data_IF_070973620825
#
_entry.id   IF_070973620825
#
_cell.length_a   1.000
_cell.length_b   1.000
_cell.length_c   1.000
_cell.angle_alpha   90.00
_cell.angle_beta   90.00
_cell.angle_gamma   90.00
#
_symmetry.space_group_name_H-M   'P 1'
#
loop_
_entity.id
_entity.type
_entity.pdbx_description
1 polymer ?
#
# COMPACT_ATOMS: atom_id res chain seq x y z
N UNK A 1 12.80 -4.74 -23.73
CA UNK A 1 12.68 -3.45 -23.79
C UNK A 1 12.43 -3.12 -25.70
N UNK A 2 13.60 -3.77 -26.80
CA UNK A 2 13.82 -4.03 -27.71
C UNK A 2 12.27 -3.77 -28.74
N UNK A 3 11.59 -4.92 -28.39
CA UNK A 3 10.61 -5.00 -28.95
C UNK A 3 9.55 -4.55 -28.43
N UNK A 4 9.32 -3.64 -27.60
CA UNK A 4 8.48 -2.57 -27.27
C UNK A 4 8.81 -1.08 -27.43
N UNK A 5 10.03 -0.40 -28.02
CA UNK A 5 10.41 0.46 -28.35
C UNK A 5 10.10 0.30 -30.54
N UNK A 6 10.16 -0.88 -30.86
CA UNK A 6 10.16 -1.29 -32.26
C UNK A 6 8.60 -1.53 -32.35
N UNK A 7 7.27 -1.26 -31.18
CA UNK A 7 6.39 -2.00 -31.54
C UNK A 7 5.44 -0.17 -31.03
N UNK A 8 6.86 0.66 -30.09
CA UNK A 8 6.06 1.94 -29.92
C UNK A 8 6.24 2.99 -31.18
N UNK A 9 7.56 2.59 -32.25
CA UNK A 9 7.63 3.58 -33.23
C UNK A 9 6.96 2.56 -34.22
N UNK A 10 6.38 1.87 -34.41
CA UNK A 10 5.32 1.24 -35.64
C UNK A 10 4.11 2.25 -34.64
N UNK A 11 3.61 1.98 -33.47
CA UNK A 11 2.60 2.92 -33.77
C UNK A 11 2.53 4.37 -33.66
N UNK A 12 3.64 4.91 -33.50
CA UNK A 12 3.76 6.13 -33.81
C UNK A 12 3.48 6.67 -35.09
N UNK A 13 4.27 5.76 -35.99
CA UNK A 13 4.16 5.96 -37.41
C UNK A 13 3.08 6.02 -38.04
N UNK A 14 2.13 4.58 -37.64
CA UNK A 14 0.81 4.65 -37.85
C UNK A 14 -0.05 5.33 -37.06
N UNK A 15 -0.13 6.08 -36.34
CA UNK A 15 -0.69 6.66 -35.09
C UNK A 15 -0.62 8.25 -36.42
N UNK A 16 0.52 8.90 -37.04
CA UNK A 16 0.68 9.82 -37.90
C UNK A 16 -0.09 9.92 -39.00
N UNK A 17 -0.25 8.70 -39.63
CA UNK A 17 -1.31 8.21 -40.83
C UNK A 17 -2.57 8.45 -40.61
N UNK A 18 -3.03 8.53 -39.82
CA UNK A 18 -4.83 8.41 -38.46
C UNK A 18 -5.09 9.90 -38.27
N UNK A 19 -3.88 10.85 -37.39
CA UNK A 19 -3.55 12.23 -37.56
C UNK A 19 -4.08 13.70 -38.26
N UNK A 20 -4.43 12.93 -39.66
CA UNK A 20 -4.82 14.05 -40.65
C UNK A 20 -3.54 14.80 -41.22
N UNK A 21 -2.81 14.02 -41.51
CA UNK A 21 -1.15 14.53 -42.52
C UNK A 21 -0.12 15.21 -41.40
N UNK A 22 -0.64 15.29 -40.05
CA UNK A 22 0.71 15.60 -39.45
C UNK A 22 1.95 14.72 -39.78
N UNK A 23 2.97 14.76 -40.89
CA UNK A 23 3.81 14.30 -41.29
C UNK A 23 4.98 14.17 -40.67
N UNK A 24 4.83 13.35 -40.26
CA UNK A 24 6.68 12.94 -39.00
C UNK A 24 7.90 13.38 -40.32
N UNK A 25 8.59 14.20 -39.47
CA UNK A 25 9.61 14.93 -40.39
C UNK A 25 10.74 13.67 -40.53
N UNK A 26 11.08 13.94 -41.81
CA UNK A 26 11.83 12.84 -42.34
C UNK A 26 13.50 12.80 -41.76
N UNK A 27 13.46 13.94 -41.03
CA UNK A 27 14.51 14.02 -39.94
C UNK A 27 14.67 12.77 -38.73
N UNK A 28 13.60 12.88 -38.11
CA UNK A 28 12.77 12.24 -37.08
C UNK A 28 12.57 10.43 -37.42
N UNK A 29 12.57 9.90 -38.65
CA UNK A 29 12.17 8.66 -39.12
C UNK A 29 13.76 8.58 -39.27
N UNK A 30 14.95 9.00 -40.17
CA UNK A 30 16.20 8.95 -39.77
C UNK A 30 16.63 8.72 -38.77
N UNK A 31 16.72 9.37 -37.74
CA UNK A 31 16.89 9.27 -36.49
C UNK A 31 16.81 7.90 -35.59
N UNK A 32 15.23 7.67 -35.82
CA UNK A 32 14.73 6.94 -35.01
C UNK A 32 15.23 5.27 -36.09
N UNK A 33 15.40 5.29 -37.26
CA UNK A 33 15.89 4.29 -37.68
C UNK A 33 17.23 3.92 -37.66
N UNK A 34 18.40 5.25 -37.57
CA UNK A 34 20.03 4.86 -37.33
C UNK A 34 20.22 4.28 -35.77
N UNK A 35 19.10 4.68 -35.03
CA UNK A 35 18.89 4.34 -33.36
C UNK A 35 18.53 3.07 -33.37
N UNK A 36 17.33 2.36 -34.14
CA UNK A 36 16.96 0.66 -34.14
C UNK A 36 18.51 0.00 -34.97
N UNK A 37 18.77 0.45 -36.02
CA UNK A 37 19.91 0.19 -36.20
C UNK A 37 21.12 -0.32 -35.54
N UNK A 38 21.23 1.35 -34.78
CA UNK A 38 22.10 0.53 -33.85
C UNK A 38 22.13 -0.56 -32.68
N UNK A 39 20.78 -0.27 -32.10
CA UNK A 39 20.15 -1.16 -31.44
C UNK A 39 20.30 -2.33 -31.75
N UNK A 40 19.99 -2.91 -32.74
CA UNK A 40 20.20 -4.20 -33.53
C UNK A 40 21.26 -5.44 -33.05
N UNK A 41 22.46 -3.75 -33.83
CA UNK A 41 23.68 -4.48 -33.70
C UNK A 41 24.42 -4.29 -32.10
N UNK A 42 23.87 -3.85 -31.21
CA UNK A 42 23.82 -3.91 -29.80
C UNK A 42 23.67 -5.08 -29.06
N UNK A 43 22.56 -5.41 -29.62
CA UNK A 43 21.81 -6.63 -29.40
C UNK A 43 22.34 -7.73 -29.76
N UNK A 44 22.94 -7.80 -30.96
CA UNK A 44 23.28 -8.67 -31.54
C UNK A 44 24.79 -9.17 -31.10
N UNK A 45 25.39 -8.10 -30.78
CA UNK A 45 26.86 -8.08 -30.17
C UNK A 45 26.61 -8.76 -28.44
N UNK A 46 25.32 -8.37 -27.76
CA UNK A 46 25.50 -8.37 -26.30
C UNK A 46 25.02 -10.50 -26.25
N UNK A 47 23.78 -10.69 -26.94
CA UNK A 47 24.11 -11.86 -27.68
C UNK A 47 24.77 -13.05 -28.03
N UNK A 48 26.37 -12.17 -28.84
CA UNK A 48 27.13 -13.14 -29.04
C UNK A 48 27.83 -12.98 -27.69
N UNK A 49 28.07 -12.22 -26.73
CA UNK A 49 28.75 -12.03 -25.64
C UNK A 49 28.08 -12.85 -24.54
N UNK A 50 26.85 -13.16 -24.85
CA UNK A 50 26.02 -14.10 -23.36
C UNK A 50 25.75 -12.93 -22.52
N UNK A 51 25.67 -11.92 -22.57
CA UNK A 51 25.13 -10.34 -21.67
C UNK A 51 23.77 -10.31 -22.08
N UNK A 52 22.83 -11.51 -22.27
CA UNK A 52 21.25 -11.02 -22.61
C UNK A 52 20.04 -11.31 -20.71
N UNK A 53 21.20 -11.37 -20.02
CA UNK A 53 20.77 -12.22 -18.59
C UNK A 53 20.17 -10.39 -18.16
N UNK A 54 19.33 -10.44 -16.88
CA UNK A 54 18.36 -9.06 -16.33
C UNK A 54 19.37 -8.21 -15.65
N UNK A 55 20.14 -9.22 -15.51
CA UNK A 55 21.58 -8.06 -14.44
C UNK A 55 22.55 -7.10 -15.55
N UNK A 56 22.24 -7.73 -16.47
CA UNK A 56 22.64 -6.36 -17.23
C UNK A 56 21.90 -5.84 -18.60
N UNK A 57 20.68 -5.27 -17.89
CA UNK A 57 19.71 -4.44 -18.33
C UNK A 57 20.51 -3.23 -18.07
N UNK A 58 20.29 -1.95 -18.61
CA UNK A 58 20.34 -0.93 -18.21
C UNK A 58 19.22 0.18 -17.66
N UNK A 59 19.46 0.17 -16.76
CA UNK A 59 18.60 1.43 -16.10
C UNK A 59 17.89 2.33 -16.45
N UNK A 60 16.52 2.90 -16.31
CA UNK A 60 15.38 3.21 -16.88
C UNK A 60 16.43 5.06 -16.63
N UNK A 61 16.70 5.32 -17.61
CA UNK A 61 17.78 6.77 -17.91
C UNK A 61 16.41 7.76 -17.23
N UNK A 62 17.24 8.20 -16.50
CA UNK A 62 16.94 9.73 -15.50
C UNK A 62 16.04 10.48 -16.20
N UNK A 63 16.46 10.59 -18.14
CA UNK A 63 15.64 11.69 -18.82
C UNK A 63 14.71 11.02 -19.30
N UNK A 64 14.53 9.13 -19.07
CA UNK A 64 12.78 8.78 -19.47
C UNK A 64 11.88 8.77 -18.58
N UNK A 65 12.38 8.49 -17.06
CA UNK A 65 11.88 8.87 -15.97
C UNK A 65 10.93 10.16 -15.59
N UNK A 66 12.11 11.58 -15.75
CA UNK A 66 11.91 12.81 -16.25
C UNK A 66 10.79 12.92 -17.03
N UNK A 67 10.67 12.53 -18.32
CA UNK A 67 9.73 12.16 -19.25
C UNK A 67 8.33 10.97 -18.77
N UNK A 68 8.52 10.71 -18.20
CA UNK A 68 7.47 9.96 -17.03
C UNK A 68 6.73 10.68 -16.63
N UNK A 69 7.59 11.70 -15.65
CA UNK A 69 6.80 12.87 -15.02
C UNK A 69 6.64 13.95 -15.18
N UNK A 70 7.08 14.28 -16.59
CA UNK A 70 6.41 15.69 -17.55
C UNK A 70 4.72 14.96 -18.34
N UNK A 71 5.03 14.23 -18.18
CA UNK A 71 4.21 13.31 -18.82
C UNK A 71 2.50 12.70 -18.17
N UNK A 72 2.58 13.14 -16.73
CA UNK A 72 1.95 13.34 -15.08
C UNK A 72 1.89 14.01 -15.38
N UNK A 73 0.66 14.94 -16.19
CA UNK A 73 0.23 16.41 -15.28
C UNK A 73 -0.32 16.61 -13.66
N UNK A 74 0.54 17.50 -13.24
CA UNK A 74 0.40 17.98 -11.84
C UNK A 74 -1.30 18.49 -12.12
N UNK A 75 -1.06 19.15 -13.12
CA UNK A 75 -2.40 20.70 -13.28
C UNK A 75 -3.34 19.97 -13.43
N UNK A 76 -3.72 18.86 -14.03
CA UNK A 76 -5.02 18.25 -14.07
C UNK A 76 -6.08 17.88 -13.13
N UNK A 77 -5.65 17.91 -11.77
CA UNK A 77 -6.24 17.27 -10.39
C UNK A 77 -6.50 15.99 -10.61
N UNK A 78 -6.27 15.43 -11.31
CA UNK A 78 -6.73 13.75 -11.56
C UNK A 78 -5.26 13.10 -10.89
N UNK A 79 -5.73 13.48 -9.80
CA UNK A 79 -5.19 11.88 -8.59
C UNK A 79 -4.42 10.99 -8.93
N UNK A 80 -4.87 10.04 -10.31
CA UNK A 80 -4.81 9.01 -10.71
C UNK A 80 -3.66 8.76 -11.49
N UNK A 81 -3.00 9.48 -12.19
CA UNK A 81 -1.81 9.65 -12.74
C UNK A 81 -0.62 9.60 -11.80
N UNK A 82 -0.86 9.97 -10.61
CA UNK A 82 0.09 10.00 -10.17
C UNK A 82 -0.06 9.03 -8.88
N UNK A 83 -1.21 8.49 -8.42
CA UNK A 83 -1.15 7.30 -8.27
C UNK A 83 -0.54 6.34 -8.66
N UNK A 84 -0.13 5.92 -10.18
CA UNK A 84 -0.32 4.83 -10.88
C UNK A 84 1.87 4.98 -10.69
N UNK A 85 2.15 6.61 -11.05
CA UNK A 85 4.00 6.85 -10.95
C UNK A 85 4.45 6.29 -9.62
N UNK A 86 4.03 6.55 -8.89
CA UNK A 86 3.83 6.89 -7.29
C UNK A 86 3.98 5.07 -6.93
N UNK A 87 3.02 3.69 -6.87
CA UNK A 87 2.75 3.01 -6.73
C UNK A 87 3.97 2.13 -7.47
N UNK A 88 4.47 2.51 -9.30
CA UNK A 88 5.50 2.25 -9.96
C UNK A 88 6.77 2.00 -9.05
N UNK A 89 6.83 3.53 -8.60
CA UNK A 89 8.00 4.02 -7.73
C UNK A 89 8.39 3.41 -6.69
N UNK A 90 6.95 2.90 -5.97
CA UNK A 90 6.98 2.60 -4.46
C UNK A 90 7.22 0.26 -4.53
N UNK A 91 6.77 -0.09 -6.09
CA UNK A 91 7.03 -1.43 -6.55
C UNK A 91 8.64 -1.31 -6.90
N UNK A 92 9.18 -0.37 -7.79
CA UNK A 92 10.80 -0.23 -7.89
C UNK A 92 11.27 -0.44 -6.87
N UNK A 93 10.93 0.53 -5.73
CA UNK A 93 12.01 0.78 -5.00
C UNK A 93 11.69 -0.77 -3.73
N UNK A 94 11.05 -1.47 -4.04
CA UNK A 94 11.06 -2.70 -3.73
C UNK A 94 11.69 -3.81 -4.97
N UNK A 95 12.22 -3.67 -5.93
CA UNK A 95 12.50 -4.75 -6.77
C UNK A 95 13.89 -4.29 -7.04
N UNK A 96 14.49 -3.21 -7.34
CA UNK A 96 15.66 -3.05 -7.26
C UNK A 96 16.55 -2.07 -6.68
N UNK A 97 17.91 -3.04 -6.43
CA UNK A 97 18.81 -2.34 -5.09
C UNK A 97 19.80 -1.47 -5.85
N UNK A 98 19.74 -0.85 -7.16
CA UNK A 98 20.52 -0.04 -7.83
C UNK A 98 19.52 1.36 -7.78
N UNK A 99 18.10 1.58 -7.82
CA UNK A 99 17.67 3.04 -7.40
C UNK A 99 17.28 2.89 -6.35
N UNK A 100 17.67 3.49 -5.02
CA UNK A 100 17.36 4.23 -4.03
C UNK A 100 17.07 5.73 -4.73
N UNK A 101 16.05 6.31 -5.09
CA UNK A 101 15.43 7.43 -5.22
C UNK A 101 15.33 8.09 -3.68
N UNK A 102 15.84 8.72 -3.26
CA UNK A 102 15.44 9.47 -2.07
C UNK A 102 14.85 10.65 -2.09
N UNK A 103 13.24 10.94 -2.71
CA UNK A 103 13.02 12.62 -3.24
C UNK A 103 12.99 13.04 -1.91
N UNK A 104 13.59 13.90 -1.42
CA UNK A 104 12.73 15.19 -0.44
C UNK A 104 12.25 15.98 -1.05
N UNK A 105 11.15 16.27 -0.77
CA UNK A 105 9.65 16.76 -0.76
C UNK A 105 9.93 18.25 0.16
N UNK A 106 9.98 19.16 0.04
CA UNK A 106 10.19 20.01 0.91
C UNK A 106 9.01 21.25 0.58
N UNK A 107 7.99 21.16 1.60
CA UNK A 107 7.18 22.65 1.27
C UNK A 107 7.50 23.31 2.06
N UNK A 108 7.53 24.53 2.11
CA UNK A 108 7.93 26.20 2.57
C UNK A 108 5.92 26.78 2.50
N UNK A 109 6.34 27.13 4.26
CA UNK A 109 4.71 27.84 3.90
C UNK A 109 5.23 29.35 3.60
N UNK A 110 5.50 29.52 2.32
CA UNK A 110 5.40 30.64 1.90
C UNK A 110 5.75 31.27 0.53
N UNK A 111 5.21 30.38 -0.58
CA UNK A 111 5.18 30.47 -1.85
C UNK A 111 5.68 28.93 -2.43
N UNK A 112 4.61 28.89 -3.52
CA UNK A 112 4.82 27.17 -4.06
C UNK A 112 6.59 27.16 -4.95
N UNK A 113 7.35 27.00 -4.33
CA UNK A 113 8.56 26.42 -5.12
C UNK A 113 9.01 24.93 -4.59
N UNK A 114 8.76 24.35 -5.63
CA UNK A 114 9.46 22.48 -5.69
C UNK A 114 10.12 22.43 -5.77
N UNK A 115 11.75 22.41 -4.74
CA UNK A 115 13.03 22.10 -4.73
C UNK A 115 13.03 20.69 -4.49
N UNK A 116 13.22 19.86 -5.66
CA UNK A 116 13.51 18.18 -5.45
C UNK A 116 15.45 18.39 -5.55
N UNK A 117 15.85 17.67 -3.93
CA UNK A 117 17.30 17.39 -3.57
C UNK A 117 16.84 16.19 -3.73
N UNK A 118 18.24 14.71 -4.27
CA UNK A 118 18.72 13.60 -4.82
C UNK A 118 20.01 13.45 -4.42
N UNK A 119 20.14 12.55 -3.53
CA UNK A 119 21.66 11.34 -3.55
C UNK A 119 21.67 10.63 -4.60
N UNK A 120 23.04 10.77 -5.13
CA UNK A 120 23.23 9.15 -6.14
C UNK A 120 24.54 8.73 -5.64
N UNK A 121 25.16 7.89 -5.17
CA UNK A 121 25.67 6.74 -4.91
C UNK A 121 26.93 5.85 -5.72
N UNK A 122 27.03 7.01 -6.64
CA UNK A 122 28.30 6.03 -7.15
C UNK A 122 29.83 6.36 -6.98
N UNK A 123 30.28 5.20 -6.12
CA UNK A 123 31.08 5.23 -5.40
C UNK A 123 31.75 6.51 -4.59
N UNK A 124 31.78 5.81 -3.39
CA UNK A 124 32.61 6.43 -2.26
C UNK A 124 32.58 8.25 -1.90
N UNK A 125 32.12 8.51 -2.48
CA UNK A 125 32.24 10.37 -2.06
C UNK A 125 30.51 11.05 -2.31
N UNK A 126 30.11 11.56 -1.35
CA UNK A 126 28.71 12.02 -1.32
C UNK A 126 28.61 13.27 -2.41
N UNK A 127 28.21 13.90 -3.07
CA UNK A 127 28.22 15.18 -4.04
C UNK A 127 27.00 15.45 -4.06
N UNK A 128 26.61 16.67 -3.54
CA UNK A 128 25.11 17.15 -3.81
C UNK A 128 25.13 17.91 -4.86
N UNK A 129 24.19 18.17 -5.92
CA UNK A 129 23.79 18.35 -6.99
C UNK A 129 22.43 19.32 -6.57
N UNK A 130 22.56 21.14 -6.94
CA UNK A 130 22.05 21.73 -7.08
C UNK A 130 21.09 21.55 -8.63
N UNK A 131 19.88 21.82 -8.51
CA UNK A 131 18.84 22.19 -9.72
C UNK A 131 18.10 23.69 -9.64
N UNK A 132 18.33 24.52 -9.81
CA UNK A 132 17.49 25.86 -9.78
C UNK A 132 16.74 25.83 -11.46
N UNK A 133 15.16 25.84 -11.16
CA UNK A 133 14.56 26.22 -12.17
C UNK A 133 12.84 25.82 -12.32
N UNK A 134 11.94 26.60 -11.44
CA UNK A 134 10.65 27.30 -12.16
C UNK A 134 10.31 28.42 -11.02
N UNK A 135 10.95 29.59 -11.25
CA UNK A 135 10.30 30.35 -10.67
C UNK A 135 8.55 31.13 -11.57
N UNK A 136 7.46 31.01 -10.93
CA UNK A 136 6.45 31.24 -11.62
C UNK A 136 5.79 32.70 -10.68
N UNK A 137 6.17 33.90 -11.49
CA UNK A 137 5.62 35.01 -10.87
C UNK A 137 3.74 35.34 -11.83
N UNK A 138 3.31 35.48 -10.17
CA UNK A 138 1.69 35.72 -10.65
C UNK A 138 1.25 36.95 -10.07
N UNK A 139 0.85 37.51 -10.78
CA UNK A 139 0.18 39.19 -10.78
C UNK A 139 -0.04 39.36 -9.31
N UNK A 140 -0.12 40.60 -8.68
CA UNK A 140 0.15 41.42 -7.75
C UNK A 140 -1.42 41.63 -7.93
N UNK A 141 -2.33 41.23 -6.68
CA UNK A 141 -3.63 41.73 -6.53
C UNK A 141 -3.57 42.30 -4.92
N UNK A 142 -3.28 43.44 -4.87
CA UNK A 142 -3.47 44.27 -3.22
C UNK A 142 -4.90 43.77 -2.47
N UNK A 143 -5.14 43.19 -1.56
CA UNK A 143 -5.16 43.98 -0.01
C UNK A 143 -5.24 42.86 1.46
N UNK A 144 -4.14 43.34 2.50
CA UNK A 144 -4.18 42.91 3.38
C UNK A 144 -5.14 43.83 3.53
N UNK A 145 -6.04 42.78 4.91
CA UNK A 145 -5.86 43.12 5.99
C UNK A 145 -6.05 42.48 7.29
N UNK A 146 -5.01 42.35 8.25
CA UNK A 146 -4.93 41.64 9.43
C UNK A 146 -5.96 41.51 10.55
N UNK A 147 -6.12 41.05 11.21
CA UNK A 147 -7.47 40.72 12.57
C UNK A 147 -6.88 39.97 13.37
N UNK A 148 -5.73 40.11 14.22
CA UNK A 148 -5.79 39.10 15.54
C UNK A 148 -7.02 39.38 16.21
N UNK A 149 -7.18 38.70 16.97
CA UNK A 149 -7.59 38.72 18.45
C UNK A 149 -7.91 37.22 19.13
N UNK A 150 -7.45 36.83 20.04
CA UNK A 150 -7.45 36.83 21.64
C UNK A 150 -7.98 35.99 21.98
N UNK A 151 -7.43 35.30 22.98
CA UNK A 151 -7.68 34.05 23.86
C UNK A 151 -8.78 34.91 24.62
N UNK A 152 -9.80 33.85 25.62
CA UNK A 152 -10.52 34.61 26.79
C UNK A 152 -10.80 32.77 27.37
N UNK A 153 -10.14 32.95 28.31
CA UNK A 153 -10.10 31.89 29.43
C UNK A 153 -11.10 32.01 30.33
N UNK A 154 -12.22 31.38 30.42
CA UNK A 154 -13.23 31.24 31.66
C UNK A 154 -13.03 29.87 32.09
N UNK A 155 -13.10 30.00 33.47
CA UNK A 155 -12.70 28.75 34.43
C UNK A 155 -13.74 28.43 35.35
N UNK A 156 -14.30 27.54 35.49
CA UNK A 156 -14.96 27.06 36.38
C UNK A 156 -16.74 27.14 37.58
N UNK A 157 -17.00 26.56 38.20
CA UNK A 157 -17.09 25.29 38.40
C UNK A 157 -19.08 24.90 39.22
N UNK A 158 -19.44 23.91 38.70
CA UNK A 158 -20.19 23.26 39.64
C UNK A 158 -20.39 21.82 40.13
N UNK A 159 -19.67 21.26 40.98
CA UNK A 159 -19.52 19.97 41.75
C UNK A 159 -21.32 19.89 42.11
N UNK A 160 -21.41 18.31 41.94
CA UNK A 160 -22.75 17.94 42.86
C UNK A 160 -22.53 16.31 43.03
N UNK A 161 -22.12 15.84 43.96
CA UNK A 161 -22.56 14.77 44.26
C UNK A 161 -24.26 14.32 44.93
N UNK A 162 -24.82 13.46 44.87
CA UNK A 162 -25.09 12.76 45.15
C UNK A 162 -25.89 11.25 45.18
N UNK A 163 -25.44 10.05 45.20
CA UNK A 163 -26.59 9.72 46.46
C UNK A 163 -27.36 8.97 46.33
N UNK A 164 -26.52 7.66 46.33
CA UNK A 164 -27.52 5.99 45.73
C UNK A 164 -29.54 5.85 45.81
N UNK A 165 -29.56 5.59 44.80
CA UNK A 165 -30.44 4.75 45.22
C UNK A 165 -30.49 3.34 44.24
N UNK A 166 -30.58 2.42 44.66
CA UNK A 166 -30.47 1.06 44.02
C UNK A 166 -32.01 0.82 43.28
N UNK A 167 -32.29 0.67 42.25
CA UNK A 167 -33.38 0.43 41.80
C UNK A 167 -32.58 -0.98 40.72
N UNK A 168 -32.42 -2.58 41.48
CA UNK A 168 -32.34 -3.44 40.98
C UNK A 168 -33.99 -3.99 39.50
N UNK A 169 -32.89 -3.17 38.59
CA UNK A 169 -33.87 -4.06 37.42
C UNK A 169 -32.86 -5.31 36.82
N UNK A 170 -33.28 -6.14 37.33
CA UNK A 170 -33.15 -7.16 36.27
C UNK A 170 -33.13 -7.85 34.69
N UNK A 171 -32.32 -7.01 34.29
CA UNK A 171 -32.42 -7.40 33.09
C UNK A 171 -31.61 -8.48 32.51
N UNK A 172 -32.01 -9.38 31.97
CA UNK A 172 -30.97 -10.63 31.50
C UNK A 172 -30.46 -9.81 30.26
N UNK A 173 -29.62 -8.84 30.05
CA UNK A 173 -28.72 -8.68 28.76
C UNK A 173 -27.96 -9.42 28.86
N UNK A 174 -28.14 -9.92 27.82
CA UNK A 174 -26.82 -11.05 27.52
C UNK A 174 -25.27 -10.41 27.11
N UNK A 175 -24.77 -10.19 27.97
CA UNK A 175 -23.53 -9.37 27.99
C UNK A 175 -22.66 -9.23 26.70
N UNK A 176 -22.91 -8.51 25.63
CA UNK A 176 -22.09 -8.62 24.34
C UNK A 176 -20.57 -9.27 24.71
N UNK A 177 -20.26 -9.77 23.77
CA UNK A 177 -18.74 -10.25 24.11
C UNK A 177 -17.90 -8.81 23.93
N UNK A 178 -16.96 -8.57 24.71
CA UNK A 178 -15.97 -7.98 24.50
C UNK A 178 -14.78 -8.01 23.31
N UNK A 179 -14.62 -7.14 22.47
CA UNK A 179 -13.50 -7.43 21.86
C UNK A 179 -12.28 -6.10 21.80
N UNK A 180 -11.52 -5.85 21.08
CA UNK A 180 -10.29 -5.31 20.97
C UNK A 180 -10.18 -5.08 19.71
N UNK A 181 -9.75 -3.92 19.21
CA UNK A 181 -9.14 -4.47 17.09
C UNK A 181 -7.96 -3.99 17.38
N UNK A 182 -7.19 -4.77 16.72
CA UNK A 182 -5.84 -4.37 16.03
C UNK A 182 -5.31 -4.50 15.07
N UNK A 183 -5.35 -3.13 14.42
CA UNK A 183 -5.11 -3.11 13.02
C UNK A 183 -3.60 -3.32 12.71
N UNK A 184 -3.46 -4.17 11.65
CA UNK A 184 -2.30 -4.10 10.78
C UNK A 184 -1.99 -3.46 9.75
N UNK A 185 -1.68 -2.23 9.46
CA UNK A 185 -1.49 -0.88 8.50
C UNK A 185 -0.63 -1.52 7.28
N UNK A 186 -1.77 -1.22 6.18
CA UNK A 186 -0.91 -1.69 4.46
C UNK A 186 0.63 -0.75 4.73
N UNK A 187 1.96 -0.86 3.37
CA UNK A 187 2.71 -0.36 3.16
C UNK A 187 2.33 1.30 3.06
N UNK A 188 3.92 1.65 4.34
CA UNK A 188 3.73 3.30 4.10
C UNK A 188 2.48 3.57 4.97
N UNK A 189 1.43 3.23 5.36
CA UNK A 189 0.11 4.00 5.57
C UNK A 189 1.06 3.81 7.22
N UNK A 190 0.29 4.31 8.08
CA UNK A 190 0.53 5.17 9.64
C UNK A 190 -1.04 5.09 10.11
N UNK A 191 -0.68 5.08 11.79
CA UNK A 191 -1.79 5.04 12.27
C UNK A 191 -2.89 6.50 12.03
N UNK A 192 -2.61 7.08 11.73
CA UNK A 192 -3.67 8.34 11.99
C UNK A 192 -4.35 8.44 10.43
N UNK A 193 -4.17 7.44 8.86
CA UNK A 193 -4.22 6.74 8.28
C UNK A 193 -5.71 6.30 8.22
N UNK A 194 -6.16 5.53 9.88
CA UNK A 194 -6.70 4.68 9.78
C UNK A 194 -7.73 5.11 10.64
N UNK A 195 -7.90 5.92 11.39
CA UNK A 195 -8.98 6.71 12.58
C UNK A 195 -10.26 6.49 12.52
N UNK A 196 -10.80 7.20 11.32
CA UNK A 196 -11.81 6.68 10.79
C UNK A 196 -12.73 5.30 10.76
N UNK A 197 -11.65 4.57 9.90
CA UNK A 197 -11.86 3.38 10.26
C UNK A 197 -12.53 2.49 11.52
N UNK A 198 -11.92 3.05 12.53
CA UNK A 198 -11.60 2.20 13.51
C UNK A 198 -12.65 3.20 14.39
N UNK A 199 -13.14 4.32 14.46
CA UNK A 199 -14.03 4.85 14.85
C UNK A 199 -15.28 4.64 14.54
N UNK A 200 -15.70 4.16 12.91
CA UNK A 200 -16.58 4.22 12.50
C UNK A 200 -17.12 2.74 12.81
N UNK A 201 -15.93 1.34 12.90
CA UNK A 201 -15.82 0.31 13.51
C UNK A 201 -16.00 0.63 15.25
N UNK A 202 -16.11 1.11 15.94
CA UNK A 202 -16.76 1.49 17.22
C UNK A 202 -17.62 1.58 17.66
N UNK A 203 -18.20 2.74 16.34
CA UNK A 203 -19.21 3.42 16.47
C UNK A 203 -20.38 2.61 15.64
N UNK A 204 -20.38 1.54 14.99
CA UNK A 204 -21.52 0.79 13.82
C UNK A 204 -20.96 -0.71 14.70
N UNK A 205 -20.36 -1.23 15.18
CA UNK A 205 -20.18 -2.61 15.02
C UNK A 205 -21.63 -3.05 16.67
N UNK A 206 -22.41 -4.14 15.76
CA UNK A 206 -23.63 -3.95 17.17
C UNK A 206 -23.25 -5.36 18.18
N UNK A 207 -22.87 -6.16 17.35
CA UNK A 207 -22.99 -7.70 17.38
C UNK A 207 -21.99 -7.74 18.81
N UNK A 208 -20.60 -7.23 18.70
CA UNK A 208 -20.04 -7.18 19.89
C UNK A 208 -19.62 -6.01 20.79
N UNK A 209 -19.31 -6.23 21.99
CA UNK A 209 -18.43 -4.34 22.37
C UNK A 209 -17.39 -4.10 22.09
N UNK A 210 -16.89 -3.42 21.53
CA UNK A 210 -15.79 -2.52 21.10
C UNK A 210 -15.37 -1.78 22.18
N UNK A 211 -14.10 -2.36 22.93
CA UNK A 211 -13.86 -1.85 24.18
C UNK A 211 -12.52 -0.86 23.65
N UNK A 212 -11.80 -1.77 22.80
CA UNK A 212 -10.73 -0.59 22.50
C UNK A 212 -9.86 -1.03 20.78
N UNK A 213 -9.43 0.14 20.48
CA UNK A 213 -8.78 -0.06 18.99
C UNK A 213 -7.36 0.36 19.09
N UNK A 214 -6.90 -0.55 18.14
CA UNK A 214 -5.19 0.17 18.11
C UNK A 214 -4.68 -0.18 16.33
N UNK A 215 -3.58 0.90 16.09
CA UNK A 215 -3.08 0.31 14.89
C UNK A 215 -1.49 0.10 15.16
N UNK A 216 -0.95 -1.37 14.69
CA UNK A 216 0.64 -1.44 14.51
C UNK A 216 0.99 0.37 14.36
N UNK A 217 1.91 0.37 15.25
CA UNK A 217 2.73 2.08 15.23
C UNK A 217 3.97 1.67 14.16
N UNK A 218 3.59 1.66 12.83
CA UNK A 218 4.63 1.79 11.96
C UNK A 218 5.15 3.12 11.46
N UNK A 219 6.10 3.71 11.92
CA UNK A 219 6.58 4.80 10.99
C UNK A 219 6.66 4.68 10.11
N UNK A 220 6.96 5.61 9.16
CA UNK A 220 7.66 5.42 8.01
C UNK A 220 9.16 4.95 7.66
N UNK A 221 9.61 5.55 8.90
CA UNK A 221 11.03 5.33 9.08
C UNK A 221 12.00 4.35 8.90
N UNK A 222 10.78 3.26 9.36
CA UNK A 222 10.91 1.74 9.60
C UNK A 222 11.23 1.02 8.88
N UNK A 223 10.32 1.27 7.78
CA UNK A 223 9.93 0.29 6.07
C UNK A 223 11.83 0.54 5.64
N UNK A 224 12.76 1.57 6.04
CA UNK A 224 14.18 1.85 5.60
C UNK A 224 14.68 0.13 6.11
N UNK A 225 14.10 -0.80 7.03
CA UNK A 225 14.73 -1.91 7.49
C UNK A 225 14.55 -3.11 5.89
N UNK A 226 13.63 -2.74 5.47
CA UNK A 226 13.47 -3.45 4.75
C UNK A 226 14.45 -3.17 3.35
N UNK A 227 15.06 -2.29 3.32
CA UNK A 227 15.61 -1.53 2.16
C UNK A 227 17.37 -1.80 2.70
N UNK A 228 17.38 -2.59 4.16
CA UNK A 228 18.73 -3.19 4.23
C UNK A 228 18.95 -4.49 3.73
N UNK A 229 18.02 -5.25 3.02
CA UNK A 229 17.99 -6.62 3.03
C UNK A 229 18.04 -6.64 0.57
N UNK A 230 18.03 -4.99 0.58
CA UNK A 230 18.32 -4.77 -0.95
C UNK A 230 19.62 -5.91 -1.34
N UNK A 231 20.75 -5.47 -0.75
CA UNK A 231 21.95 -6.05 -1.48
C UNK A 231 22.83 -7.00 -0.78
N UNK A 232 21.10 -7.70 -0.04
CA UNK A 232 22.12 -9.17 0.53
C UNK A 232 21.66 -10.20 -1.04
N UNK A 233 22.06 -11.48 -0.89
CA UNK A 233 22.11 -12.72 -1.76
C UNK A 233 20.52 -13.04 -1.78
N UNK A 234 20.45 -12.98 -0.63
CA UNK A 234 18.66 -13.55 -0.02
C UNK A 234 17.71 -12.94 -0.98
N UNK A 235 18.03 -11.48 -1.11
CA UNK A 235 16.91 -10.73 -1.68
C UNK A 235 16.95 -11.20 -3.47
N UNK A 236 18.19 -11.04 -3.67
CA UNK A 236 18.34 -11.26 -5.21
C UNK A 236 17.93 -12.68 -5.37
N UNK A 237 17.97 -13.54 -5.21
CA UNK A 237 17.91 -15.08 -4.77
C UNK A 237 16.15 -15.07 -4.77
N UNK A 238 15.51 -14.26 -4.32
CA UNK A 238 13.66 -13.85 -3.40
C UNK A 238 14.07 -14.95 -2.69
N UNK A 239 14.88 -15.04 -1.69
CA UNK A 239 14.60 -16.12 -0.69
C UNK A 239 15.17 -15.17 1.12
N UNK A 240 14.50 -14.38 0.56
CA UNK A 240 14.30 -13.50 2.63
C UNK A 240 13.31 -14.25 3.51
N UNK A 241 13.81 -14.12 4.36
CA UNK A 241 13.44 -14.70 6.11
C UNK A 241 12.46 -13.62 6.66
N UNK A 242 11.29 -14.41 7.05
CA UNK A 242 10.13 -13.61 7.47
C UNK A 242 10.56 -13.21 8.69
N UNK A 243 11.16 -13.58 9.67
CA UNK A 243 11.40 -13.04 10.79
C UNK A 243 12.49 -12.37 10.78
N UNK A 244 13.40 -12.46 9.90
CA UNK A 244 14.64 -11.80 9.27
C UNK A 244 14.18 -9.98 8.88
N UNK A 245 13.32 -10.47 8.48
CA UNK A 245 13.15 -8.65 7.58
C UNK A 245 11.94 -8.24 8.03
N UNK A 246 11.33 -8.71 9.08
CA UNK A 246 9.68 -7.99 9.62
C UNK A 246 10.10 -8.41 10.73
N UNK A 247 11.06 -8.70 11.42
CA UNK A 247 10.73 -8.23 13.01
C UNK A 247 10.36 -6.93 13.61
N UNK A 248 11.01 -5.80 12.81
CA UNK A 248 9.87 -4.57 13.50
C UNK A 248 8.53 -4.15 13.09
N UNK A 249 8.15 -5.26 12.57
CA UNK A 249 6.63 -5.13 12.27
C UNK A 249 5.94 -6.18 13.22
N UNK A 250 6.91 -6.98 13.48
CA UNK A 250 6.10 -7.84 14.91
C UNK A 250 6.08 -7.64 15.58
N UNK A 251 7.35 -6.35 16.56
CA UNK A 251 7.71 -5.57 17.19
C UNK A 251 6.45 -4.70 17.31
N UNK A 252 5.95 -3.70 16.36
CA UNK A 252 4.60 -3.04 15.77
C UNK A 252 3.55 -3.87 17.02
N UNK A 253 3.80 -5.00 16.57
CA UNK A 253 2.27 -5.61 16.74
C UNK A 253 2.05 -6.33 18.05
N UNK A 254 3.43 -6.50 18.73
CA UNK A 254 3.71 -6.74 20.12
C UNK A 254 3.22 -5.43 21.18
N UNK A 255 3.79 -4.01 20.83
CA UNK A 255 3.43 -3.08 21.23
C UNK A 255 1.69 -2.65 21.28
N UNK A 256 1.18 -2.65 20.13
CA UNK A 256 0.09 -2.42 20.09
C UNK A 256 -1.08 -3.51 20.93
N UNK A 257 -0.55 -4.66 20.78
CA UNK A 257 -1.04 -5.82 21.92
C UNK A 257 -0.98 -5.49 23.23
N UNK A 258 0.03 -5.37 23.66
CA UNK A 258 0.68 -4.49 25.12
C UNK A 258 -0.52 -3.31 25.70
N UNK A 259 -0.85 -2.81 24.61
CA UNK A 259 -1.87 -1.22 24.97
C UNK A 259 -3.20 -1.75 25.01
N UNK A 260 -3.56 -2.94 23.96
CA UNK A 260 -5.05 -3.73 24.16
C UNK A 260 -4.75 -4.31 25.12
N UNK A 261 -4.21 -5.00 25.59
CA UNK A 261 -4.83 -5.64 26.86
C UNK A 261 -4.64 -4.92 28.14
N UNK A 262 -3.75 -3.90 28.44
CA UNK A 262 -3.68 -2.81 29.50
C UNK A 262 -5.26 -2.02 29.57
N UNK A 263 -5.76 -2.03 28.23
CA UNK A 263 -7.14 -0.94 27.88
C UNK A 263 -8.03 -2.52 28.45
N UNK A 264 -8.54 -3.39 27.49
CA UNK A 264 -9.54 -4.24 27.54
C UNK A 264 -9.71 -5.33 28.81
N UNK A 265 -8.54 -5.60 29.42
CA UNK A 265 -8.85 -6.56 30.95
C UNK A 265 -8.60 -8.19 30.24
N UNK A 266 -8.59 -8.78 31.40
CA UNK A 266 -8.66 -10.32 30.90
C UNK A 266 -9.70 -11.03 30.66
N UNK A 267 -11.33 -10.53 30.11
CA UNK A 267 -11.87 -10.75 29.60
C UNK A 267 -12.28 -10.25 28.44
N UNK A 268 -11.29 -10.01 27.37
CA UNK A 268 -11.44 -9.08 26.10
C UNK A 268 -11.08 -10.14 25.25
N UNK A 269 -11.54 -10.90 23.25
CA UNK A 269 -10.62 -11.14 22.54
C UNK A 269 -10.44 -10.15 22.13
N UNK A 270 -9.01 -10.43 21.25
CA UNK A 270 -8.67 -9.44 19.84
C UNK A 270 -9.04 -9.54 18.82
N UNK A 271 -10.06 -9.57 17.89
CA UNK A 271 -10.02 -9.36 16.77
C UNK A 271 -8.67 -8.32 15.57
N UNK A 272 -7.92 -8.99 15.17
CA UNK A 272 -7.09 -8.62 13.95
C UNK A 272 -7.37 -8.12 12.83
N UNK A 273 -7.56 -6.92 12.34
CA UNK A 273 -7.53 -6.42 11.17
C UNK A 273 -6.55 -6.30 10.12
N UNK A 274 -5.70 -6.89 9.47
CA UNK A 274 -4.72 -7.03 8.21
C UNK A 274 -4.82 -6.37 7.35
N UNK A 275 -4.79 -4.74 6.82
CA UNK A 275 -4.45 -4.14 5.60
C UNK A 275 -3.34 -4.50 4.46
N UNK A 276 -3.68 -5.08 3.10
CA UNK A 276 -2.66 -5.53 2.58
C UNK A 276 -1.22 -6.39 3.09
N UNK A 277 -0.31 -5.70 3.15
CA UNK A 277 0.87 -6.24 4.13
C UNK A 277 0.33 -6.75 5.22
N UNK A 278 0.44 -5.61 5.75
CA UNK A 278 -0.61 -5.98 7.53
C UNK A 278 -1.20 -7.79 6.91
N UNK A 279 -1.85 -8.06 6.63
CA UNK A 279 -2.59 -9.18 6.77
C UNK A 279 -2.03 -10.19 6.63
N UNK A 280 -0.89 -10.46 5.52
CA UNK A 280 -0.27 -11.26 6.00
C UNK A 280 1.14 -11.49 6.82
N UNK A 281 1.81 -10.63 7.23
CA UNK A 281 2.35 -10.66 8.65
C UNK A 281 1.27 -10.96 9.88
N UNK A 282 0.45 -10.02 9.77
CA UNK A 282 -0.59 -10.75 11.10
C UNK A 282 -1.15 -12.56 10.85
N UNK A 283 -0.98 -13.08 9.44
CA UNK A 283 -0.90 -14.50 9.82
C UNK A 283 0.39 -15.10 9.78
N UNK A 284 1.48 -14.24 9.41
CA UNK A 284 3.10 -14.99 9.92
C UNK A 284 3.06 -14.82 11.46
N UNK A 285 2.34 -13.95 12.08
CA UNK A 285 2.38 -13.67 13.68
C UNK A 285 2.01 -14.75 14.08
N UNK A 286 0.46 -14.99 13.99
CA UNK A 286 -0.40 -16.06 14.40
C UNK A 286 0.13 -17.25 14.22
N UNK A 287 0.66 -17.82 13.14
CA UNK A 287 1.47 -19.21 12.46
C UNK A 287 2.91 -19.08 13.42
N UNK A 288 3.36 -17.75 14.45
CA UNK A 288 4.71 -17.98 15.24
C UNK A 288 5.88 -17.75 14.67
N UNK A 289 5.97 -17.56 12.82
CA UNK A 289 6.82 -17.30 12.12
C UNK A 289 7.84 -15.60 13.08
N UNK A 290 7.34 -15.12 13.90
CA UNK A 290 7.80 -14.13 14.45
C UNK A 290 9.03 -14.68 15.43
N UNK A 291 9.08 -15.78 15.46
CA UNK A 291 10.00 -16.56 16.35
C UNK A 291 9.82 -15.98 17.58
N UNK A 292 8.96 -15.26 18.38
CA UNK A 292 8.45 -14.35 19.62
C UNK A 292 8.16 -15.41 20.63
N UNK A 293 8.71 -15.31 21.85
CA UNK A 293 8.61 -16.15 23.23
C UNK A 293 8.28 -15.01 24.71
N UNK A 294 7.67 -13.31 24.13
CA UNK A 294 7.35 -13.32 24.71
C UNK A 294 6.02 -13.16 25.75
N UNK A 295 5.62 -12.92 27.18
CA UNK A 295 3.99 -12.45 27.64
C UNK A 295 3.44 -12.45 26.55
N UNK A 296 3.52 -10.74 25.88
CA UNK A 296 2.61 -10.65 25.28
C UNK A 296 2.22 -11.61 23.85
N UNK A 297 3.19 -12.02 23.08
CA UNK A 297 2.94 -13.39 22.60
C UNK A 297 2.27 -14.02 23.26
N UNK A 298 2.48 -15.06 24.32
CA UNK A 298 1.91 -15.99 24.70
C UNK A 298 0.62 -15.66 25.21
N UNK A 299 0.20 -14.38 25.35
CA UNK A 299 -1.42 -13.93 25.61
C UNK A 299 -2.04 -13.27 24.47
N UNK A 300 -0.91 -13.17 23.37
CA UNK A 300 -1.96 -13.19 21.83
C UNK A 300 -2.25 -14.50 21.72
N UNK A 301 -1.79 -15.29 21.47
CA UNK A 301 -2.07 -16.92 21.16
C UNK A 301 -3.59 -17.50 21.57
N UNK A 302 -3.31 -16.77 23.24
CA UNK A 302 -4.67 -17.26 23.55
C UNK A 302 -5.89 -16.30 23.32
N UNK A 303 -5.63 -14.58 22.93
CA UNK A 303 -6.65 -14.04 23.38
C UNK A 303 -6.87 -13.34 21.99
N UNK A 304 -6.04 -14.10 20.95
CA UNK A 304 -6.64 -13.34 19.66
C UNK A 304 -7.26 -14.61 18.78
N UNK A 305 -8.63 -14.33 18.38
CA UNK A 305 -9.73 -15.07 18.40
C UNK A 305 -10.43 -14.72 16.66
N UNK A 306 -10.01 -13.98 16.46
CA UNK A 306 -9.74 -13.34 14.84
C UNK A 306 -9.31 -13.19 14.17
N UNK A 307 -9.41 -13.60 12.53
CA UNK A 307 -8.20 -12.29 11.44
C UNK A 307 -8.82 -12.18 10.36
N UNK A 308 -9.21 -10.79 10.61
CA UNK A 308 -9.93 -10.22 9.40
C UNK A 308 -9.15 -9.86 8.45
N UNK A 309 -8.59 -10.18 7.32
CA UNK A 309 -7.97 -9.63 5.85
C UNK A 309 -8.69 -8.69 5.25
N UNK A 310 -8.01 -7.43 4.89
CA UNK A 310 -8.98 -6.30 3.46
C UNK A 310 -7.68 -6.34 2.70
N UNK A 311 -7.55 -6.75 1.19
CA UNK A 311 -7.50 -6.79 -0.05
C UNK A 311 -5.56 -7.03 0.68
N UNK A 312 -5.43 -8.30 1.03
CA UNK A 312 -4.18 -9.06 1.25
C UNK A 312 -4.13 -10.27 0.25
N UNK A 313 -2.57 -10.27 -0.28
CA UNK A 313 -2.55 -11.43 -1.03
C UNK A 313 -1.58 -12.64 -0.11
N UNK A 314 -2.00 -14.02 -0.49
CA UNK A 314 -2.27 -14.93 0.81
C UNK A 314 -1.31 -15.98 0.03
N UNK A 315 -1.20 -15.61 -1.49
CA UNK A 315 -0.50 -17.17 -1.93
C UNK A 315 0.33 -16.38 -3.01
N UNK A 316 1.57 -16.80 -2.75
CA UNK A 316 2.61 -16.46 -4.09
C UNK A 316 2.85 -17.66 -5.31
N UNK A 317 2.08 -17.20 -6.04
CA UNK A 317 1.39 -18.12 -6.98
C UNK A 317 2.87 -18.69 -7.69
N UNK A 318 3.06 -19.88 -8.32
CA UNK A 318 4.41 -20.14 -8.95
C UNK A 318 4.38 -19.43 -10.41
N UNK A 319 3.40 -19.06 -10.86
CA UNK A 319 2.91 -18.25 -12.45
C UNK A 319 3.36 -16.30 -12.34
N UNK A 320 3.83 -16.42 -11.19
CA UNK A 320 4.26 -14.68 -10.57
C UNK A 320 5.64 -14.80 -11.92
N UNK A 321 5.73 -13.65 -12.61
CA UNK A 321 6.72 -13.03 -13.20
C UNK A 321 7.80 -12.86 -12.04
N UNK A 322 7.53 -11.79 -11.41
CA UNK A 322 8.59 -11.64 -10.52
C UNK A 322 7.78 -12.10 -8.66
N UNK A 323 9.04 -12.53 -8.47
CA UNK A 323 8.38 -12.47 -6.39
C UNK A 323 8.83 -11.68 -5.96
N UNK A 324 7.43 -10.39 -5.34
CA UNK A 324 7.66 -9.08 -5.20
C UNK A 324 8.17 -8.91 -3.66
N UNK A 325 7.60 -9.55 -3.04
CA UNK A 325 7.72 -9.92 -1.61
C UNK A 325 9.03 -10.68 -1.10
N UNK A 326 9.93 -11.33 -2.77
CA UNK A 326 11.06 -11.77 -2.16
C UNK A 326 11.46 -13.24 -1.43
N UNK A 327 10.11 -13.59 -1.75
CA UNK A 327 10.33 -15.27 -0.55
C UNK A 327 9.51 -15.13 0.48
N UNK A 328 9.02 -13.88 0.95
CA UNK A 328 8.14 -13.59 2.34
C UNK A 328 7.03 -14.37 2.26
N UNK A 329 6.33 -13.70 1.63
CA UNK A 329 5.14 -14.09 1.33
C UNK A 329 4.97 -16.09 0.64
N UNK A 330 6.17 -16.32 0.06
CA UNK A 330 6.55 -17.77 -0.13
C UNK A 330 6.28 -18.69 1.16
N UNK A 331 7.36 -18.45 1.89
CA UNK A 331 7.78 -18.65 3.21
C UNK A 331 6.48 -18.70 3.97
N UNK A 332 5.39 -17.56 4.17
CA UNK A 332 4.43 -17.97 4.67
C UNK A 332 3.53 -18.76 4.54
N UNK A 333 3.71 -18.84 3.24
CA UNK A 333 1.91 -19.21 2.05
C UNK A 333 2.79 -20.73 2.67
N UNK A 334 3.45 -21.50 2.69
CA UNK A 334 4.42 -22.72 2.72
C UNK A 334 4.31 -23.10 4.37
N UNK A 335 4.15 -22.50 5.00
CA UNK A 335 4.18 -22.71 6.81
C UNK A 335 2.85 -23.21 7.14
N UNK A 336 2.63 -24.66 7.54
CA UNK A 336 1.74 -25.40 7.57
C UNK A 336 1.46 -24.52 8.77
N UNK A 337 1.87 -24.12 10.06
CA UNK A 337 1.01 -23.27 10.90
C UNK A 337 0.47 -22.16 10.71
N UNK A 338 0.67 -21.77 9.16
CA UNK A 338 0.02 -20.19 8.68
C UNK A 338 -1.21 -20.72 8.16
N UNK A 339 -1.30 -21.98 7.84
CA UNK A 339 -2.74 -22.40 7.38
C UNK A 339 -3.88 -22.18 7.79
N UNK A 340 -5.09 -21.57 7.17
CA UNK A 340 -6.42 -21.55 7.93
C UNK A 340 -6.76 -22.91 8.03
N UNK A 341 -6.17 -24.15 7.90
CA UNK A 341 -6.60 -25.15 9.33
C UNK A 341 -6.23 -24.67 10.39
N UNK A 342 -4.82 -24.88 10.64
CA UNK A 342 -4.09 -24.27 11.78
C UNK A 342 -4.21 -23.91 12.42
N UNK A 343 -4.46 -22.34 11.74
CA UNK A 343 -5.42 -21.51 12.64
C UNK A 343 -6.76 -21.45 13.13
N UNK A 344 -7.32 -22.12 12.27
CA UNK A 344 -8.88 -22.28 12.70
C UNK A 344 -9.16 -23.41 13.97
N UNK A 345 -8.39 -24.37 14.37
CA UNK A 345 -8.09 -25.55 14.89
C UNK A 345 -7.41 -25.29 16.31
N UNK A 346 -6.56 -24.06 16.02
CA UNK A 346 -6.35 -22.70 17.83
C UNK A 346 -7.17 -22.03 17.90
N UNK A 347 -8.46 -21.99 17.07
CA UNK A 347 -9.68 -21.40 17.47
C UNK A 347 -9.43 -19.51 16.99
N UNK A 348 -8.78 -19.62 16.15
CA UNK A 348 -8.58 -18.57 15.32
C UNK A 348 -9.40 -18.54 13.93
N UNK A 349 -10.44 -17.38 14.04
CA UNK A 349 -11.54 -17.32 13.26
C UNK A 349 -11.03 -16.36 11.62
N UNK A 350 -11.27 -17.00 10.75
CA UNK A 350 -10.74 -16.35 9.09
C UNK A 350 -11.30 -15.58 8.14
N UNK A 351 -11.02 -14.52 8.39
CA UNK A 351 -12.62 -13.91 6.95
C UNK A 351 -11.46 -13.23 6.27
N UNK A 352 -11.18 -13.26 5.18
CA UNK A 352 -10.94 -12.70 3.85
C UNK A 352 -11.39 -12.14 3.24
N UNK A 353 -11.17 -10.67 2.95
CA UNK A 353 -12.40 -9.84 2.74
C UNK A 353 -11.36 -9.31 1.10
N UNK A 354 -11.80 -9.70 0.19
CA UNK A 354 -11.12 -9.11 -1.31
C UNK A 354 -12.53 -8.98 -2.60
N UNK A 355 -11.68 -7.99 -3.41
CA UNK A 355 -12.67 -7.53 -4.20
C UNK A 355 -12.23 -7.51 -5.89
N UNK A 356 -13.48 -7.99 -6.83
CA UNK A 356 -13.37 -7.92 -8.12
C UNK A 356 -13.73 -6.97 -8.68
N UNK A 357 -14.14 -5.76 -8.58
CA UNK A 357 -14.55 -4.47 -8.68
C UNK A 357 -13.59 -4.16 -10.74
N UNK A 358 -12.80 -4.17 -10.42
CA UNK A 358 -11.23 -3.47 -11.27
C UNK A 358 -10.76 -4.99 -12.36
N UNK A 359 -10.86 -4.74 -13.75
CA UNK A 359 -10.43 -5.92 -14.40
C UNK A 359 -8.80 -5.05 -15.24
N UNK A 360 -8.15 -6.10 -15.32
CA UNK A 360 -6.41 -5.66 -15.43
C UNK A 360 -6.45 -5.48 -16.79
N UNK A 361 -6.84 -4.67 -17.71
CA UNK A 361 -6.82 -4.48 -19.02
C UNK A 361 -6.10 -3.83 -19.39
N UNK A 362 -5.07 -4.35 -20.51
CA UNK A 362 -3.97 -2.86 -21.42
C UNK A 362 -4.52 -2.76 -22.74
N UNK A 363 -5.66 -3.14 -23.09
CA UNK A 363 -6.67 -2.63 -24.01
C UNK A 363 -7.64 -1.65 -23.64
N UNK A 364 -7.89 -0.87 -22.86
CA UNK A 364 -8.80 0.35 -22.37
C UNK A 364 -8.20 1.66 -22.22
N UNK A 365 -9.54 2.12 -22.11
CA UNK A 365 -9.53 4.25 -22.08
C UNK A 365 -9.59 4.39 -20.68
N UNK A 366 -9.59 3.25 -19.70
CA UNK A 366 -9.72 3.58 -18.36
C UNK A 366 -8.37 3.44 -17.67
N UNK A 367 -7.82 4.63 -16.74
CA UNK A 367 -6.44 4.61 -16.21
C UNK A 367 -6.42 3.54 -14.70
N UNK A 368 -7.74 3.31 -14.33
CA UNK A 368 -7.67 2.40 -13.19
C UNK A 368 -7.39 0.90 -13.79
N UNK A 369 -8.62 0.30 -14.66
CA UNK A 369 -8.05 -0.82 -15.39
C UNK A 369 -6.29 -0.79 -15.67
N UNK A 370 -5.99 -0.42 -16.62
CA UNK A 370 -3.76 0.43 -16.83
C UNK A 370 -3.47 -0.16 -15.09
N UNK A 371 -3.82 0.52 -14.81
CA UNK A 371 -3.31 0.91 -13.12
C UNK A 371 -2.77 -0.96 -12.80
N UNK A 372 -3.97 -1.44 -12.64
CA UNK A 372 -4.69 -2.62 -12.49
C UNK A 372 -3.61 -4.01 -12.95
N UNK A 373 -4.01 -3.56 -14.72
CA UNK A 373 -3.38 -4.65 -15.28
C UNK A 373 -1.96 -4.59 -14.90
N UNK A 374 -0.73 -3.15 -14.51
CA UNK A 374 0.34 -3.03 -13.74
C UNK A 374 0.71 -3.69 -12.86
N UNK A 375 -0.66 -3.85 -11.96
CA UNK A 375 -0.40 -4.34 -10.69
C UNK A 375 -0.15 -6.15 -10.81
N UNK A 376 -1.41 -6.32 -11.89
CA UNK A 376 -2.17 -8.39 -11.66
C UNK A 376 -1.03 -8.59 -12.15
N UNK A 377 -0.17 -8.20 -13.61
CA UNK A 377 0.62 -8.63 -14.42
C UNK A 377 1.60 -9.38 -13.49
N UNK A 378 2.79 -8.77 -12.69
CA UNK A 378 3.47 -9.29 -12.10
C UNK A 378 3.33 -10.72 -11.49
N UNK A 379 2.17 -10.56 -10.69
CA UNK A 379 1.92 -11.32 -9.30
C UNK A 379 0.95 -12.37 -10.31
N UNK A 380 0.59 -12.25 -10.86
CA UNK A 380 -0.51 -14.01 -11.24
C UNK A 380 0.35 -14.17 -13.12
N UNK A 381 1.31 -13.22 -13.68
CA UNK A 381 1.62 -14.29 -15.04
C UNK A 381 0.57 -13.83 -16.31
N UNK A 382 -0.61 -13.32 -15.97
CA UNK A 382 -1.70 -13.36 -17.18
C UNK A 382 -2.50 -11.70 -17.05
N UNK A 383 -3.34 -11.43 -18.13
CA UNK A 383 -4.15 -10.34 -18.14
C UNK A 383 -5.24 -10.74 -18.81
N UNK A 384 -6.51 -10.06 -18.63
CA UNK A 384 -7.30 -10.46 -19.07
C UNK A 384 -8.72 -9.70 -18.71
N UNK A 385 -10.02 -9.52 -18.99
CA UNK A 385 -11.41 -9.39 -18.43
C UNK A 385 -11.63 -10.47 -17.34
N UNK A 386 -11.01 -11.58 -17.21
CA UNK A 386 -11.29 -12.41 -16.23
C UNK A 386 -10.09 -12.26 -14.99
N UNK A 387 -9.19 -11.56 -15.29
CA UNK A 387 -8.50 -11.20 -14.46
C UNK A 387 -8.78 -9.68 -13.38
N UNK A 388 -9.55 -10.02 -12.54
CA UNK A 388 -10.42 -8.93 -11.26
C UNK A 388 -9.06 -8.41 -10.30
N UNK A 389 -9.99 -7.97 -9.46
CA UNK A 389 -9.03 -7.17 -8.36
C UNK A 389 -9.47 -5.98 -8.12
N UNK A 390 -8.91 -5.65 -6.70
CA UNK A 390 -9.05 -3.97 -5.95
C UNK A 390 -7.93 -3.24 -6.79
N UNK A 391 -7.85 -3.10 -7.55
CA UNK A 391 -6.64 -2.12 -8.39
C UNK A 391 -5.58 -2.73 -8.07
N UNK A 392 -4.73 -3.54 -6.74
CA UNK A 392 -3.54 -3.96 -6.68
C UNK A 392 -3.36 -5.34 -6.35
N UNK A 393 -4.49 -6.08 -5.84
CA UNK A 393 -4.23 -7.13 -5.08
C UNK A 393 -5.71 -7.94 -5.96
N UNK A 394 -4.91 -9.33 -6.94
CA UNK A 394 -5.67 -9.93 -7.96
C UNK A 394 -6.67 -11.07 -7.36
N UNK A 395 -8.05 -11.55 -7.60
CA UNK A 395 -9.42 -11.60 -6.60
C UNK A 395 -8.56 -13.23 -5.90
N UNK A 396 -7.97 -13.86 -7.00
CA UNK A 396 -7.29 -14.97 -7.07
C UNK A 396 -6.17 -15.42 -6.28
N UNK A 397 -5.11 -13.95 -5.55
CA UNK A 397 -4.81 -14.05 -4.29
C UNK A 397 -5.05 -13.49 -3.35
N UNK A 398 -6.20 -12.87 -3.12
CA UNK A 398 -7.01 -12.67 -1.94
C UNK A 398 -7.37 -13.58 -1.20
N UNK A 399 -7.64 -14.59 -1.25
CA UNK A 399 -8.14 -15.42 -0.53
C UNK A 399 -7.37 -16.83 -0.18
N UNK A 400 -7.54 -16.89 1.87
CA UNK A 400 -6.81 -18.27 2.16
C UNK A 400 -7.77 -19.60 1.86
N UNK A 401 -7.61 -21.01 1.41
CA UNK A 401 -8.28 -22.22 1.51
C UNK A 401 -9.27 -22.31 2.48
N UNK A 402 -10.09 -22.79 2.34
CA UNK A 402 -11.21 -23.01 3.32
C UNK A 402 -10.18 -23.95 4.84
N UNK A 403 -10.89 -23.80 6.03
CA UNK A 403 -11.87 -23.23 6.75
C UNK A 403 -12.24 -21.42 6.72
N UNK A 404 -11.19 -20.78 6.12
CA UNK A 404 -11.20 -19.12 5.72
C UNK A 404 -12.41 -18.61 5.25
N UNK A 405 -13.63 -17.75 5.95
CA UNK A 405 -14.47 -17.41 5.33
C UNK A 405 -13.37 -16.19 3.99
N UNK A 406 -14.73 -16.35 2.23
CA UNK A 406 -14.09 -15.82 1.50
C UNK A 406 -15.80 -14.42 1.36
N UNK A 407 -15.21 -13.08 1.62
CA UNK A 407 -16.33 -12.02 1.28
C UNK A 407 -15.16 -11.45 0.00
N UNK A 408 -16.04 -11.80 -1.10
CA UNK A 408 -15.93 -11.25 -1.96
C UNK A 408 -16.80 -10.03 -2.48
N UNK A 409 -16.29 -8.85 -2.72
CA UNK A 409 -17.01 -7.27 -2.87
C UNK A 409 -16.69 -6.96 -4.23
N UNK A 410 -17.63 -6.81 -5.41
CA UNK A 410 -18.01 -6.91 -6.53
C UNK A 410 -18.09 -5.15 -6.81
N UNK A 411 -18.39 -4.37 -5.58
CA UNK A 411 -18.94 -2.86 -6.13
C UNK A 411 -19.49 -2.44 -4.19
N UNK A 412 -19.27 -0.95 -4.28
CA UNK A 412 -19.61 -0.91 -3.07
C UNK A 412 -21.13 -0.52 -2.97
N UNK A 413 -21.97 -1.21 -2.06
CA UNK A 413 -23.61 -0.91 -1.61
C UNK A 413 -23.97 0.41 -1.60
N UNK A 414 -23.70 1.19 -1.36
CA UNK A 414 -23.83 2.58 -1.83
C UNK A 414 -24.12 3.18 -2.88
N UNK A 415 -22.96 3.34 -3.61
CA UNK A 415 -22.55 4.71 -4.33
C UNK A 415 -22.67 3.70 -5.65
N UNK A 416 -22.24 1.76 -5.76
CA UNK A 416 -22.15 1.30 -7.01
C UNK A 416 -20.89 1.25 -7.88
N UNK A 417 -19.67 2.35 -6.77
CA UNK A 417 -18.37 2.53 -7.67
C UNK A 417 -17.86 1.45 -7.05
N UNK A 418 -16.78 0.93 -8.36
CA UNK A 418 -15.60 0.05 -7.64
C UNK A 418 -14.89 0.32 -6.21
N UNK A 419 -14.10 -0.72 -5.92
CA UNK A 419 -13.57 -0.88 -4.75
C UNK A 419 -12.66 -0.94 -4.73
N UNK A 420 -11.51 -0.17 -4.35
CA UNK A 420 -10.08 0.12 -4.37
C UNK A 420 -9.49 -0.60 -3.41
N UNK A 421 -8.35 -0.53 -3.54
CA UNK A 421 -7.06 -1.28 -2.46
C UNK A 421 -7.25 -0.15 -1.41
N UNK A 422 -6.93 0.87 -1.40
CA UNK A 422 -6.62 2.11 -0.33
C UNK A 422 -7.18 3.22 -0.24
N UNK A 423 -7.02 4.32 0.83
CA UNK A 423 -7.99 5.13 0.90
C UNK A 423 -6.82 6.40 0.73
N UNK A 424 -5.75 6.23 0.36
CA UNK A 424 -4.57 7.09 0.77
C UNK A 424 -3.68 6.67 -0.18
N UNK A 425 -3.20 7.62 -0.72
CA UNK A 425 -1.61 7.56 -1.26
C UNK A 425 -0.51 8.07 -0.41
N UNK A 426 0.29 7.11 0.00
CA UNK A 426 1.66 6.61 1.26
C UNK A 426 2.74 7.82 1.04
N UNK A 427 3.21 8.41 1.39
CA UNK A 427 3.80 9.14 1.29
C UNK A 427 5.61 8.93 1.88
N UNK A 428 6.18 7.89 1.00
CA UNK A 428 6.99 6.83 1.40
C UNK A 428 8.23 7.76 1.72
N UNK A 429 8.35 8.80 0.79
CA UNK A 429 9.33 10.11 1.14
C UNK A 429 9.47 11.04 2.13
N UNK A 430 8.18 10.93 3.19
CA UNK A 430 8.48 11.88 4.05
C UNK A 430 8.68 11.25 5.29
N UNK A 431 10.19 11.06 5.23
CA UNK A 431 10.97 10.42 6.04
C UNK A 431 11.22 11.69 7.38
N UNK A 432 11.09 12.63 7.13
CA UNK A 432 11.36 13.95 8.66
C UNK A 432 10.11 13.71 9.43
N UNK A 433 8.68 13.37 9.05
CA UNK A 433 7.90 13.00 9.83
C UNK A 433 7.34 11.65 9.66
N UNK A 434 7.93 10.65 9.83
CA UNK A 434 7.67 8.97 9.57
C UNK A 434 6.18 8.91 10.36
N UNK A 435 5.62 9.82 10.90
CA UNK A 435 4.19 9.54 11.18
C UNK A 435 3.13 10.33 10.57
N UNK A 436 3.55 11.59 9.98
CA UNK A 436 2.39 12.57 8.76
C UNK A 436 1.31 11.63 8.42
N UNK A 437 0.21 11.94 8.27
CA UNK A 437 -0.89 11.74 7.48
C UNK A 437 -0.64 11.58 6.19
N UNK A 438 -0.80 10.59 5.18
CA UNK A 438 -0.79 10.07 4.13
C UNK A 438 -1.72 10.95 3.34
N UNK A 439 -1.23 11.37 2.08
CA UNK A 439 -2.22 12.14 1.24
C UNK A 439 -3.94 11.26 1.12
N UNK A 440 -4.82 11.77 1.09
CA UNK A 440 -6.57 11.29 1.37
C UNK A 440 -6.19 11.13 0.09
N UNK A 441 -6.99 9.90 -0.93
CA UNK A 441 -7.60 10.41 -2.20
C UNK A 441 -8.59 10.78 -2.05
N UNK A 442 -9.81 11.12 -3.26
CA UNK A 442 -11.09 11.74 -3.47
C UNK A 442 -11.84 10.90 -2.59
N UNK A 443 -12.74 11.77 -2.27
CA UNK A 443 -14.03 10.38 -1.54
C UNK A 443 -14.72 9.89 -2.60
N UNK A 444 -14.74 9.90 -3.55
CA UNK A 444 -15.06 9.10 -4.65
C UNK A 444 -14.40 8.14 -4.92
N UNK A 445 -13.14 7.69 -4.07
CA UNK A 445 -12.55 7.02 -4.62
C UNK A 445 -12.66 5.93 -3.04
N UNK A 446 -13.85 4.82 -3.57
CA UNK A 446 -13.97 3.85 -2.56
C UNK A 446 -13.25 2.71 -1.77
N UNK A 447 -13.03 2.48 -0.69
CA UNK A 447 -11.83 1.09 -0.45
C UNK A 447 -12.83 0.48 0.92
N UNK A 448 -11.88 -0.52 0.90
CA UNK A 448 -12.95 -1.47 2.30
C UNK A 448 -13.25 -0.72 3.35
N UNK A 449 -13.00 0.66 3.63
CA UNK A 449 -13.68 1.08 4.75
C UNK A 449 -14.45 2.21 4.43
N UNK A 450 -14.79 2.37 3.09
CA UNK A 450 -16.17 3.19 2.78
C UNK A 450 -17.26 2.69 3.37
N UNK A 451 -17.86 3.70 3.79
CA UNK A 451 -19.51 3.65 3.45
C UNK A 451 -19.76 2.81 2.54
N UNK A 452 -20.65 1.71 2.81
CA UNK A 452 -21.69 0.99 1.98
C UNK A 452 -20.17 -0.75 1.73
N UNK A 453 -18.84 -0.35 1.70
CA UNK A 453 -18.62 -1.41 1.34
C UNK A 453 -18.27 -1.69 3.15
N UNK A 454 -17.63 -1.42 3.83
CA UNK A 454 -17.43 -1.43 5.41
C UNK A 454 -18.90 -2.36 5.73
N UNK A 455 -20.33 -1.72 5.23
CA UNK A 455 -21.16 -3.22 6.14
C UNK A 455 -21.35 -4.31 5.24
N UNK A 456 -20.35 -4.77 4.10
CA UNK A 456 -20.79 -5.83 3.67
C UNK A 456 -19.76 -6.93 4.19
N UNK A 457 -19.01 -6.45 5.22
CA UNK A 457 -17.79 -7.27 6.02
C UNK A 457 -17.58 -6.87 7.44
N UNK A 458 -18.27 -5.86 7.77
CA UNK A 458 -18.05 -5.36 9.38
C UNK A 458 -18.33 -6.01 10.12
N UNK A 459 -19.87 -7.00 10.10
CA UNK A 459 -20.36 -7.96 10.43
C UNK A 459 -19.52 -9.37 10.97
N UNK A 460 -17.75 -9.78 10.33
CA UNK A 460 -17.19 -10.54 10.61
C UNK A 460 -16.36 -10.37 11.59
N UNK A 461 -16.11 -9.25 12.60
CA UNK A 461 -15.51 -8.89 13.69
C UNK A 461 -15.75 -9.38 14.51
N UNK A 462 -15.71 -10.30 15.19
CA UNK A 462 -16.06 -11.13 16.30
C UNK A 462 -14.94 -11.30 17.61
#
# INVERSE_FOLDING_TARGET
>A
MHDTLIQAHDAIVKGSGYAGGLHLTQQYCDEVDAYIDSMEREKAVAKQNNQIEEKDADPIGIDLYEQISKWTPIEDGSTRGNVWAISMTQWNCMADPALVIVTFMRTEQSGLSYTCDYCYNSSASCTIGYVEGLTLNTFRGNNLHPLALSAKIEASPTIRINGALESEQNCNQSTKKKVAVLLCPAQFCVPVDYAELLDTIQSELTNVDVVATKVAPLPRTEWIKVAKQLPTKNFIDANLSVKVTLDWYFDAIESALTELFAEGGDDTEICIIGHSIGGWVARAYLGGLSGSSTSVYRLGREQIKSLVTIGTPHISPESALVDQTRGLLREIATSDECSSQALSERGVTITCVGSSSLAGKLITTDVEELIAATSYLPLVGKLGDDVKGDGIVPTELAFMESPARRVEIEKCSLSGSAVRHAHVLPTPWNLVDGNAASIKLPEDIVWYGSPGVLSQWLKYIE
#
